data_IF_141114354523
#
_entry.id   IF_141114354523
#
_cell.length_a   1.000
_cell.length_b   1.000
_cell.length_c   1.000
_cell.angle_alpha   90.00
_cell.angle_beta   90.00
_cell.angle_gamma   90.00
#
_symmetry.space_group_name_H-M   'P 1'
#
loop_
_entity.id
_entity.type
_entity.pdbx_description
1 polymer ?
#
# COMPACT_ATOMS: atom_id res chain seq x y z
N UNK A 1 -24.00 14.46 7.67
CA UNK A 1 -23.56 14.30 6.28
C UNK A 1 -24.66 13.45 5.54
N UNK A 2 -24.26 13.38 4.44
CA UNK A 2 -25.66 12.37 3.52
C UNK A 2 -24.48 11.16 3.06
N UNK A 3 -25.29 10.09 3.61
CA UNK A 3 -24.91 8.70 3.53
C UNK A 3 -23.86 8.29 2.40
N UNK A 4 -24.56 8.89 0.89
CA UNK A 4 -23.96 8.81 -0.72
C UNK A 4 -22.36 9.09 -0.42
N UNK A 5 -22.03 10.27 0.47
CA UNK A 5 -20.83 10.47 0.61
C UNK A 5 -19.51 9.87 1.28
N UNK A 6 -19.87 9.10 2.27
CA UNK A 6 -19.46 8.15 3.08
C UNK A 6 -19.40 7.01 2.00
N UNK A 7 -20.08 6.43 1.42
CA UNK A 7 -20.16 4.80 0.46
C UNK A 7 -19.00 5.43 -0.52
N UNK A 8 -18.96 6.90 -0.66
CA UNK A 8 -17.98 7.21 -2.47
C UNK A 8 -16.75 6.85 -1.72
N UNK A 9 -16.21 7.35 -0.36
CA UNK A 9 -14.90 7.12 0.40
C UNK A 9 -14.16 6.01 0.85
N UNK A 10 -15.08 5.08 1.06
CA UNK A 10 -14.82 3.43 1.27
C UNK A 10 -14.79 2.52 0.09
N UNK A 11 -15.27 2.68 -1.16
CA UNK A 11 -14.88 2.23 -2.57
C UNK A 11 -13.71 2.13 -2.78
N UNK A 12 -12.83 0.79 -3.57
CA UNK A 12 -11.83 1.29 -4.14
C UNK A 12 -11.68 1.66 -5.24
N UNK A 13 -11.23 3.14 -5.72
CA UNK A 13 -11.43 3.95 -6.73
C UNK A 13 -10.53 3.17 -7.90
N UNK A 14 -9.24 2.68 -7.52
CA UNK A 14 -8.29 2.33 -8.50
C UNK A 14 -8.30 0.64 -9.08
N UNK A 15 -9.15 0.20 -8.69
CA UNK A 15 -9.96 -1.29 -9.27
C UNK A 15 -10.57 -1.27 -10.00
N UNK A 16 -10.32 -2.13 -11.52
CA UNK A 16 -11.17 -2.67 -12.45
C UNK A 16 -12.46 -2.99 -11.56
N UNK A 17 -13.42 -3.46 -12.51
CA UNK A 17 -14.21 -4.57 -11.98
C UNK A 17 -13.74 -5.62 -11.65
N UNK A 18 -12.81 -6.28 -12.97
CA UNK A 18 -12.53 -7.45 -12.86
C UNK A 18 -11.96 -7.91 -11.47
N UNK A 19 -11.13 -6.89 -10.91
CA UNK A 19 -10.02 -7.06 -10.04
C UNK A 19 -10.53 -6.48 -8.62
N UNK A 20 -11.99 -6.16 -8.54
CA UNK A 20 -12.85 -6.43 -7.36
C UNK A 20 -13.49 -7.76 -7.45
N UNK A 21 -13.36 -8.25 -8.16
CA UNK A 21 -14.23 -9.80 -7.87
C UNK A 21 -13.00 -10.87 -7.91
N UNK A 22 -11.71 -10.16 -7.69
CA UNK A 22 -10.44 -11.29 -7.95
C UNK A 22 -9.26 -10.48 -7.94
N UNK A 23 -9.55 -9.72 -6.39
CA UNK A 23 -8.87 -9.04 -5.53
C UNK A 23 -6.86 -9.52 -5.21
N UNK A 24 -7.02 -11.02 -5.41
CA UNK A 24 -5.67 -11.20 -5.37
C UNK A 24 -4.92 -11.31 -6.86
N UNK A 25 -5.67 -11.22 -7.88
CA UNK A 25 -4.94 -11.22 -9.18
C UNK A 25 -4.11 -9.90 -9.17
N UNK A 26 -4.15 -8.45 -8.40
CA UNK A 26 -3.50 -7.49 -7.84
C UNK A 26 -2.57 -7.83 -7.68
N UNK A 27 -2.14 -8.74 -6.62
CA UNK A 27 -0.64 -9.35 -5.81
C UNK A 27 0.18 -9.94 -7.21
N UNK A 28 -0.30 -10.74 -7.95
CA UNK A 28 0.44 -10.88 -9.00
C UNK A 28 0.88 -10.69 -9.93
N UNK A 29 -0.02 -8.97 -10.58
CA UNK A 29 1.16 -7.80 -11.01
C UNK A 29 1.52 -7.32 -10.25
N UNK A 30 1.57 -7.06 -9.49
CA UNK A 30 2.27 -5.81 -8.43
C UNK A 30 3.76 -6.82 -8.16
N UNK A 31 3.82 -8.20 -7.88
CA UNK A 31 5.16 -8.67 -6.95
C UNK A 31 5.73 -9.39 -8.66
N UNK A 32 5.07 -9.45 -9.61
CA UNK A 32 5.90 -9.79 -11.01
C UNK A 32 7.26 -8.44 -11.46
N UNK A 33 6.60 -7.48 -10.93
CA UNK A 33 7.91 -6.18 -11.25
C UNK A 33 8.77 -5.64 -9.99
N UNK A 34 7.50 -6.51 -8.60
CA UNK A 34 8.13 -5.78 -7.65
C UNK A 34 8.30 -6.72 -6.27
N UNK A 35 9.60 -7.33 -6.65
CA UNK A 35 9.83 -8.35 -5.35
C UNK A 35 9.59 -7.96 -4.25
N UNK A 36 9.05 -8.71 -2.74
CA UNK A 36 9.32 -8.13 -1.48
C UNK A 36 10.11 -6.79 -0.99
N UNK A 37 11.59 -7.36 -1.41
CA UNK A 37 12.88 -6.80 -0.81
C UNK A 37 13.10 -5.77 -1.79
N UNK A 38 12.66 -5.71 -3.17
CA UNK A 38 12.62 -3.85 -4.02
C UNK A 38 11.15 -3.54 -3.70
N UNK A 39 10.22 -4.31 -3.18
CA UNK A 39 9.11 -3.20 -2.68
C UNK A 39 9.40 -2.33 -1.62
N UNK A 40 10.60 -3.00 -0.42
CA UNK A 40 10.92 -2.43 0.76
C UNK A 40 11.50 -1.21 0.60
N UNK A 41 12.27 -1.95 -0.63
CA UNK A 41 13.52 -0.72 -0.59
C UNK A 41 12.95 1.00 -1.49
N UNK A 42 11.48 0.46 -1.97
CA UNK A 42 11.19 1.52 -2.72
C UNK A 42 10.56 2.11 -1.70
N UNK A 43 9.59 1.40 -0.49
CA UNK A 43 8.87 2.08 0.21
C UNK A 43 9.44 3.23 1.29
N UNK A 44 10.81 2.47 1.34
CA UNK A 44 11.79 3.15 2.24
C UNK A 44 12.27 4.19 1.70
N UNK A 45 12.64 4.24 0.34
CA UNK A 45 12.87 5.54 -0.17
C UNK A 45 12.21 6.52 -0.32
N UNK A 46 10.53 6.37 -0.67
CA UNK A 46 9.76 7.08 -0.33
C UNK A 46 9.19 7.80 0.97
N UNK A 47 9.18 6.83 1.87
CA UNK A 47 9.46 7.65 3.34
C UNK A 47 10.61 8.56 3.59
N UNK A 48 12.08 8.50 3.22
CA UNK A 48 12.78 9.45 3.02
C UNK A 48 12.69 10.58 2.46
N UNK A 49 11.85 10.27 1.15
CA UNK A 49 11.69 11.67 0.81
C UNK A 49 10.57 12.80 0.78
N UNK A 50 9.72 11.22 1.92
CA UNK A 50 8.58 12.87 1.92
C UNK A 50 8.85 13.01 3.41
N UNK A 51 9.61 12.86 4.19
CA UNK A 51 10.04 13.16 5.74
C UNK A 51 11.11 14.39 5.03
N UNK A 52 12.16 14.19 4.11
CA UNK A 52 12.72 15.27 4.00
C UNK A 52 12.13 16.60 3.40
N UNK A 53 11.36 16.06 2.50
CA UNK A 53 10.01 17.19 2.13
C UNK A 53 9.24 18.34 3.41
N UNK A 54 8.78 17.45 4.13
CA UNK A 54 8.44 17.93 5.68
C UNK A 54 9.57 18.84 5.73
N UNK A 55 10.16 18.31 6.28
CA UNK A 55 11.22 18.90 6.90
C UNK A 55 12.15 20.01 6.09
N UNK A 56 12.03 20.56 4.70
CA UNK A 56 12.04 21.76 4.29
C UNK A 56 11.00 22.67 4.32
N UNK A 57 9.63 21.97 4.68
CA UNK A 57 8.59 22.88 4.59
C UNK A 57 8.70 23.67 6.18
N UNK A 58 9.66 23.33 7.12
CA UNK A 58 9.37 23.17 8.49
C UNK A 58 7.99 22.48 9.00
N UNK A 59 7.29 21.52 8.38
CA UNK A 59 6.42 20.77 8.98
C UNK A 59 7.26 19.81 9.37
N UNK A 60 7.38 19.74 11.07
CA UNK A 60 7.72 18.63 11.70
C UNK A 60 6.97 17.81 12.76
N UNK A 61 5.50 18.35 12.48
CA UNK A 61 4.06 17.40 13.48
C UNK A 61 4.08 16.48 12.14
N UNK A 62 4.07 15.08 13.20
CA UNK A 62 3.36 13.77 12.43
C UNK A 62 4.60 13.22 11.77
N UNK A 63 5.74 13.34 12.36
CA UNK A 63 6.83 12.44 11.83
C UNK A 63 6.74 11.16 12.18
N UNK A 64 5.92 11.31 13.51
CA UNK A 64 5.65 9.52 14.20
C UNK A 64 4.84 9.00 13.63
N UNK A 65 3.52 9.93 12.82
CA UNK A 65 2.51 9.06 12.26
C UNK A 65 2.95 8.62 11.08
N UNK A 66 3.90 9.38 10.15
CA UNK A 66 4.21 9.27 8.88
C UNK A 66 5.23 8.15 9.03
N UNK A 67 6.04 7.61 9.89
CA UNK A 67 6.81 6.63 10.38
C UNK A 67 5.83 5.04 10.80
N UNK A 68 4.37 5.23 11.61
CA UNK A 68 3.93 4.29 12.00
C UNK A 68 3.16 3.77 10.70
N UNK A 69 2.85 5.03 9.79
CA UNK A 69 2.05 4.84 8.51
C UNK A 69 2.96 3.44 7.57
N UNK A 70 4.52 3.80 7.54
CA UNK A 70 5.42 3.14 7.20
C UNK A 70 5.57 1.72 7.13
N UNK A 71 5.77 1.66 8.68
CA UNK A 71 5.73 0.16 8.93
C UNK A 71 4.21 -0.47 8.76
N UNK A 72 3.07 0.07 8.97
CA UNK A 72 1.62 -0.57 8.69
C UNK A 72 1.59 -1.13 6.96
N UNK A 73 2.46 -0.33 6.47
CA UNK A 73 2.29 -0.57 4.83
C UNK A 73 3.03 -1.22 4.16
N UNK A 74 4.41 -1.56 5.40
CA UNK A 74 5.22 -2.71 5.06
C UNK A 74 4.48 -4.07 5.49
N UNK A 75 4.07 -4.20 6.69
CA UNK A 75 3.49 -5.24 6.93
C UNK A 75 2.16 -5.74 5.63
N UNK A 76 1.58 -4.48 5.34
CA UNK A 76 0.54 -4.94 4.11
C UNK A 76 1.44 -5.84 3.08
N UNK A 77 2.32 -5.06 2.77
CA UNK A 77 3.21 -5.56 1.29
C UNK A 77 3.36 -7.16 1.79
N UNK A 78 4.02 -7.64 3.04
CA UNK A 78 4.18 -8.43 3.35
C UNK A 78 3.06 -9.57 3.44
N UNK A 79 1.75 -9.01 4.23
CA UNK A 79 0.64 -9.81 4.11
C UNK A 79 0.17 -10.20 2.97
N UNK A 80 0.53 -9.40 1.90
CA UNK A 80 -0.17 -9.37 0.19
C UNK A 80 0.67 -10.57 -0.37
N UNK A 81 2.04 -10.80 0.30
CA UNK A 81 2.98 -11.65 -0.67
C UNK A 81 2.95 -12.56 -0.22
N UNK A 82 2.61 -12.94 1.21
CA UNK A 82 2.43 -14.55 1.88
C UNK A 82 0.99 -14.72 1.16
N UNK A 83 -0.31 -13.85 0.93
CA UNK A 83 -1.50 -14.26 0.33
C UNK A 83 -1.29 -15.19 -1.14
N UNK A 84 -0.32 -13.99 -1.83
CA UNK A 84 0.13 -14.29 -3.30
C UNK A 84 0.48 -15.75 -3.32
N UNK A 85 1.50 -16.09 -2.42
CA UNK A 85 2.54 -16.97 -2.33
C UNK A 85 1.87 -18.46 -2.17
N UNK A 86 0.81 -18.59 -1.10
CA UNK A 86 -0.67 -19.45 -1.02
C UNK A 86 -1.45 -19.99 -2.00
N UNK A 87 -1.76 -19.09 -2.59
CA UNK A 87 -3.03 -18.91 -3.51
C UNK A 87 -2.14 -19.81 -4.82
N UNK A 88 -0.81 -19.41 -4.45
CA UNK A 88 0.06 -20.07 -6.07
C UNK A 88 0.35 -21.53 -5.72
N UNK A 89 0.58 -21.67 -4.37
CA UNK A 89 0.20 -23.21 -3.48
C UNK A 89 -0.80 -24.16 -4.05
N UNK A 90 -1.86 -23.55 -4.09
CA UNK A 90 -3.26 -24.48 -4.14
C UNK A 90 -3.72 -24.84 -5.58
N UNK A 91 -2.83 -24.25 -6.51
CA UNK A 91 -3.00 -25.21 -7.87
C UNK A 91 -1.23 -25.97 -8.29
#
# INVERSE_FOLDING_TARGET
MDKRYEQLNYQPCALLIKDIEHPEDCFGNFFCNHQPHEARSRLWELFKSWVFKEAEAGITDDIEEMLLFHEHLKELIEAAFVIHMNNKAEI
#
